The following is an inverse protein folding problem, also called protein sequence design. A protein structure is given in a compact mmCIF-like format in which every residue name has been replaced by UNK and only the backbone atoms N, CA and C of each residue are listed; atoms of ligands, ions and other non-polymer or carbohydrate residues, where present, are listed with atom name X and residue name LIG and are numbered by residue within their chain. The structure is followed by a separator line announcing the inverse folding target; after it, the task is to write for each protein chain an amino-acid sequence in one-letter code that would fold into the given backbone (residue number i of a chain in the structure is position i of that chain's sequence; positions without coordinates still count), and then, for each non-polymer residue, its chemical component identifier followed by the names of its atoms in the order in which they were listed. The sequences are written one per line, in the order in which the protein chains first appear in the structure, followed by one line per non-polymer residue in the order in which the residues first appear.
data_IF_363765317113
#
_entry.id   IF_363765317113
#
_cell.length_a   1.000
_cell.length_b   1.000
_cell.length_c   1.000
_cell.angle_alpha   90.00
_cell.angle_beta   90.00
_cell.angle_gamma   90.00
#
_symmetry.space_group_name_H-M   'P 1'
#
loop_
_entity.id
_entity.type
_entity.pdbx_description
1 polymer ?
#
# COMPACT_ATOMS: atom_id res chain seq x y z
N UNK A 1 -8.49 -51.78 -35.11
CA UNK A 1 -9.99 -51.69 -34.54
C UNK A 1 -10.31 -50.70 -33.63
N UNK A 2 -11.00 -49.58 -34.40
CA UNK A 2 -12.91 -49.80 -34.36
C UNK A 2 -13.36 -49.91 -32.98
N UNK A 3 -13.96 -48.98 -32.13
CA UNK A 3 -15.05 -48.26 -32.85
C UNK A 3 -15.26 -47.18 -31.50
N UNK A 4 -15.18 -46.10 -31.63
CA UNK A 4 -16.78 -45.36 -32.08
C UNK A 4 -17.81 -45.23 -30.35
N UNK A 5 -17.89 -44.26 -29.33
CA UNK A 5 -18.37 -42.66 -29.53
C UNK A 5 -19.83 -42.63 -29.95
N UNK A 6 -20.32 -41.78 -28.60
CA UNK A 6 -21.51 -40.78 -28.42
C UNK A 6 -21.89 -40.26 -27.65
N UNK A 7 -21.50 -39.30 -26.98
CA UNK A 7 -22.31 -37.51 -27.80
C UNK A 7 -23.75 -37.61 -27.27
N UNK A 8 -23.48 -36.41 -26.23
CA UNK A 8 -25.34 -35.73 -26.08
C UNK A 8 -25.03 -34.89 -26.54
N UNK A 9 -25.16 -33.54 -27.13
CA UNK A 9 -25.56 -32.44 -27.58
C UNK A 9 -26.93 -31.13 -26.73
N UNK A 10 -27.18 -30.34 -25.79
CA UNK A 10 -27.93 -29.95 -25.71
C UNK A 10 -28.54 -28.61 -25.91
N UNK A 11 -28.61 -27.93 -26.98
CA UNK A 11 -28.10 -26.40 -27.79
C UNK A 11 -29.80 -25.86 -26.99
N UNK A 12 -29.39 -24.46 -26.52
CA UNK A 12 -30.66 -23.76 -26.27
C UNK A 12 -30.37 -22.40 -26.30
N UNK A 13 -31.04 -22.11 -27.40
CA UNK A 13 -31.05 -20.64 -28.09
C UNK A 13 -32.27 -19.93 -27.81
N UNK A 14 -32.13 -19.03 -27.18
CA UNK A 14 -33.11 -17.93 -27.12
C UNK A 14 -32.58 -16.30 -27.47
N UNK A 15 -32.95 -15.33 -28.70
CA UNK A 15 -32.22 -14.15 -28.34
C UNK A 15 -33.73 -13.44 -28.71
N UNK A 16 -33.24 -12.30 -29.72
CA UNK A 16 -34.71 -10.99 -29.17
C UNK A 16 -34.98 -10.45 -28.05
N UNK A 17 -35.03 -8.87 -27.57
CA UNK A 17 -34.80 -7.95 -28.70
C UNK A 17 -34.36 -6.85 -28.08
N UNK A 18 -33.88 -5.71 -29.13
CA UNK A 18 -33.68 -4.28 -28.76
C UNK A 18 -35.02 -3.32 -28.37
N UNK A 19 -34.78 -2.65 -27.38
CA UNK A 19 -35.76 -2.16 -27.09
C UNK A 19 -34.91 -0.49 -26.55
N UNK A 20 -35.56 0.71 -26.66
CA UNK A 20 -34.86 1.56 -26.73
C UNK A 20 -36.82 2.63 -26.54
N UNK A 21 -36.75 3.49 -25.09
CA UNK A 21 -38.08 4.05 -25.22
C UNK A 21 -37.41 4.89 -24.21
N UNK A 22 -37.60 6.41 -24.64
CA UNK A 22 -37.75 7.37 -24.17
C UNK A 22 -38.57 8.66 -24.93
N UNK A 23 -39.82 8.95 -24.73
CA UNK A 23 -39.28 10.46 -24.27
C UNK A 23 -40.57 11.00 -23.83
N UNK A 24 -40.52 12.75 -23.30
CA UNK A 24 -41.42 13.71 -22.81
C UNK A 24 -42.13 13.85 -21.73
N UNK A 25 -41.88 14.39 -21.18
CA UNK A 25 -42.53 16.13 -21.68
C UNK A 25 -41.70 17.34 -21.67
N UNK A 26 -41.46 18.36 -22.77
CA UNK A 26 -41.06 19.91 -22.69
C UNK A 26 -42.47 20.58 -21.82
N UNK A 27 -42.16 21.66 -21.34
CA UNK A 27 -43.06 22.90 -21.14
C UNK A 27 -42.07 24.29 -21.43
N UNK A 28 -42.26 25.01 -21.96
CA UNK A 28 -42.25 26.91 -22.96
C UNK A 28 -43.09 27.21 -22.04
N UNK A 29 -43.00 28.33 -21.74
CA UNK A 29 -42.29 29.38 -21.81
C UNK A 29 -42.65 30.91 -21.80
N UNK A 30 -41.94 32.09 -21.20
CA UNK A 30 -42.42 33.06 -21.54
C UNK A 30 -43.43 33.56 -20.30
N UNK A 31 -42.74 34.72 -19.49
CA UNK A 31 -42.72 36.32 -20.11
C UNK A 31 -42.23 37.08 -19.17
N UNK A 32 -41.29 38.43 -19.42
CA UNK A 32 -40.78 39.14 -18.46
C UNK A 32 -41.81 40.84 -19.39
N UNK A 33 -40.89 42.13 -18.74
CA UNK A 33 -40.25 42.28 -17.67
C UNK A 33 -41.00 43.09 -17.02
N UNK A 34 -40.75 44.51 -16.51
CA UNK A 34 -39.54 44.62 -15.98
C UNK A 34 -39.61 45.69 -14.64
N UNK A 35 -38.31 46.07 -14.00
CA UNK A 35 -38.34 47.63 -13.55
C UNK A 35 -36.90 47.61 -12.84
N UNK A 36 -35.99 48.50 -12.94
CA UNK A 36 -35.33 49.51 -12.22
C UNK A 36 -33.94 48.98 -11.85
N UNK A 37 -32.83 48.97 -11.98
CA UNK A 37 -31.51 49.72 -11.34
C UNK A 37 -31.69 50.38 -10.12
N UNK A 38 -30.84 50.11 -9.08
CA UNK A 38 -29.72 51.09 -8.24
C UNK A 38 -28.63 50.06 -7.89
N UNK A 39 -27.35 51.06 -8.00
CA UNK A 39 -26.08 50.46 -7.22
C UNK A 39 -25.55 51.41 -6.61
N UNK A 40 -24.82 51.10 -5.59
CA UNK A 40 -24.46 52.35 -4.72
C UNK A 40 -24.19 51.29 -3.32
N UNK A 41 -22.69 52.09 -2.91
CA UNK A 41 -22.03 51.75 -1.30
C UNK A 41 -21.61 51.01 -0.36
N UNK A 42 -20.93 50.24 -0.77
CA UNK A 42 -20.01 50.30 0.52
C UNK A 42 -19.57 49.03 1.98
N UNK A 43 -18.67 48.78 1.95
CA UNK A 43 -18.33 48.07 3.07
C UNK A 43 -17.94 46.98 4.04
N UNK A 44 -16.81 46.06 3.59
CA UNK A 44 -15.85 45.39 4.60
C UNK A 44 -14.75 44.81 3.45
N UNK A 45 -13.39 44.55 4.67
CA UNK A 45 -12.64 44.21 3.91
C UNK A 45 -12.49 42.67 3.50
N UNK A 46 -12.25 42.30 2.33
CA UNK A 46 -12.05 40.88 1.74
C UNK A 46 -10.44 40.64 2.30
N UNK A 47 -10.34 40.12 3.48
CA UNK A 47 -9.34 39.10 3.91
C UNK A 47 -8.82 38.54 2.68
N UNK A 48 -6.77 38.28 2.99
CA UNK A 48 -7.26 37.15 1.50
C UNK A 48 -7.84 35.68 2.27
N UNK A 49 -8.92 35.18 1.69
CA UNK A 49 -9.02 33.93 1.82
C UNK A 49 -8.65 33.25 1.27
N UNK A 50 -7.16 32.87 2.10
CA UNK A 50 -6.37 31.61 1.91
C UNK A 50 -7.79 30.53 2.70
N UNK A 51 -7.86 29.86 1.31
CA UNK A 51 -8.88 29.13 1.24
C UNK A 51 -8.57 27.87 2.29
N UNK A 52 -9.32 26.64 2.40
CA UNK A 52 -8.54 26.07 3.67
C UNK A 52 -7.83 24.63 2.08
N UNK A 53 -6.44 24.67 2.44
CA UNK A 53 -5.81 23.45 1.95
C UNK A 53 -6.77 22.25 2.18
N UNK A 54 -7.80 21.94 1.41
CA UNK A 54 -8.24 20.57 1.26
C UNK A 54 -7.56 19.70 2.66
N UNK A 55 -7.76 19.42 3.77
CA UNK A 55 -7.02 18.21 4.54
C UNK A 55 -6.83 17.14 3.54
N UNK A 56 -5.20 16.44 3.37
CA UNK A 56 -5.48 15.17 2.70
C UNK A 56 -6.34 14.12 3.96
N UNK A 57 -7.03 13.73 2.87
CA UNK A 57 -8.33 12.55 3.15
C UNK A 57 -7.44 11.50 3.81
N UNK A 58 -7.51 11.84 5.45
CA UNK A 58 -7.15 11.19 6.47
C UNK A 58 -8.50 10.40 7.29
N UNK A 59 -8.33 9.04 7.72
CA UNK A 59 -9.08 8.55 8.34
C UNK A 59 -8.99 7.93 9.42
N UNK A 60 -7.51 9.11 10.39
CA UNK A 60 -7.37 8.90 11.57
C UNK A 60 -8.29 9.22 12.59
N UNK A 61 -8.93 9.87 12.71
CA UNK A 61 -10.26 9.95 13.40
C UNK A 61 -11.13 8.65 13.55
N UNK A 62 -11.02 8.06 12.77
CA UNK A 62 -11.71 6.26 12.67
C UNK A 62 -10.41 5.60 13.36
N UNK A 63 -9.84 5.11 12.83
CA UNK A 63 -9.05 4.51 13.23
C UNK A 63 -7.95 4.55 14.80
N UNK A 64 -8.03 5.95 15.06
CA UNK A 64 -7.68 6.14 16.46
C UNK A 64 -9.36 5.50 17.43
N UNK A 65 -10.37 5.56 17.04
CA UNK A 65 -11.29 5.32 18.06
C UNK A 65 -10.74 3.56 18.39
N UNK A 66 -10.29 2.71 18.06
CA UNK A 66 -9.82 1.23 17.93
C UNK A 66 -8.26 1.45 18.40
N UNK A 67 -8.12 2.10 18.90
CA UNK A 67 -6.38 2.28 19.52
C UNK A 67 -6.69 2.79 20.74
N UNK A 68 -5.76 1.69 21.98
CA UNK A 68 -5.21 1.84 23.04
C UNK A 68 -4.71 3.05 23.67
N UNK A 69 -3.43 3.36 22.26
CA UNK A 69 -2.10 4.44 22.18
C UNK A 69 -2.25 5.25 20.97
N UNK A 70 -2.48 6.52 21.35
CA UNK A 70 -2.18 7.64 20.25
C UNK A 70 -0.90 8.37 20.13
N UNK A 71 -0.38 8.82 19.16
CA UNK A 71 0.39 10.12 19.03
C UNK A 71 -0.47 11.07 17.96
N UNK A 72 -1.09 11.61 18.47
CA UNK A 72 -2.00 12.26 17.11
C UNK A 72 -1.17 13.46 16.59
N UNK A 73 -0.08 13.92 17.28
CA UNK A 73 0.45 14.47 16.74
C UNK A 73 1.83 14.18 15.72
N UNK A 74 2.27 13.34 16.45
CA UNK A 74 2.78 12.24 15.31
C UNK A 74 2.16 11.54 13.93
N UNK A 75 1.36 10.98 14.17
CA UNK A 75 -0.04 10.08 13.44
C UNK A 75 0.04 11.58 12.12
N UNK A 76 -0.67 12.74 12.76
CA UNK A 76 -0.89 13.71 11.56
C UNK A 76 -0.16 14.30 10.63
N UNK A 77 1.09 14.31 11.48
CA UNK A 77 2.92 14.49 10.74
C UNK A 77 3.25 13.65 9.31
N UNK A 78 2.92 12.26 9.78
CA UNK A 78 3.39 11.30 9.21
C UNK A 78 2.46 10.02 8.61
N UNK A 79 1.34 10.50 8.61
CA UNK A 79 0.03 9.71 7.65
C UNK A 79 0.42 9.84 6.31
N UNK A 80 1.21 9.94 5.77
CA UNK A 80 1.51 10.39 4.01
C UNK A 80 2.90 9.16 3.61
N UNK A 81 2.14 8.65 2.95
CA UNK A 81 3.24 7.55 2.13
C UNK A 81 3.22 7.26 0.78
N UNK A 82 3.29 6.19 0.00
CA UNK A 82 3.96 5.92 -1.51
C UNK A 82 2.44 5.60 -1.47
N UNK A 83 1.61 5.78 -2.33
CA UNK A 83 0.29 5.00 -2.42
C UNK A 83 -0.58 5.75 -1.92
N UNK A 84 -0.64 6.49 -0.81
CA UNK A 84 -1.96 7.44 0.08
C UNK A 84 -1.68 7.85 1.39
N UNK A 85 -3.07 8.12 2.38
CA UNK A 85 -2.46 8.38 3.60
C UNK A 85 -2.69 6.36 4.25
N UNK A 86 -2.07 6.48 5.23
CA UNK A 86 -1.71 4.89 5.86
C UNK A 86 -3.01 4.87 6.49
N UNK A 87 -3.58 5.91 7.69
CA UNK A 87 -4.91 5.64 8.14
C UNK A 87 -5.94 4.83 6.97
N UNK A 88 -6.02 5.41 6.11
CA UNK A 88 -7.07 5.16 5.08
C UNK A 88 -6.94 4.07 4.24
N UNK A 89 -5.45 3.70 3.93
CA UNK A 89 -4.82 2.38 3.34
C UNK A 89 -4.94 1.18 4.21
N UNK A 90 -4.71 1.59 5.54
CA UNK A 90 -4.38 0.09 6.15
C UNK A 90 -5.18 0.22 7.30
N UNK A 91 -6.20 1.02 7.26
CA UNK A 91 -6.78 1.12 8.80
C UNK A 91 -6.06 1.01 10.36
N UNK A 92 -4.75 1.79 10.32
CA UNK A 92 -3.96 1.94 11.74
C UNK A 92 -3.21 3.32 11.26
N UNK A 93 -2.47 3.93 12.41
CA UNK A 93 -2.14 5.18 12.49
C UNK A 93 -0.39 4.78 12.27
N UNK A 94 0.38 6.09 11.60
CA UNK A 94 1.79 6.28 11.38
C UNK A 94 2.12 5.50 12.31
N UNK A 95 1.93 6.21 13.82
CA UNK A 95 2.39 5.61 15.13
C UNK A 95 2.70 3.94 15.22
N UNK A 96 1.85 3.75 14.99
CA UNK A 96 1.19 2.23 15.36
C UNK A 96 2.57 1.42 14.04
N UNK A 97 2.90 1.91 12.18
CA UNK A 97 3.54 1.30 12.10
C UNK A 97 4.95 1.68 12.40
N UNK A 98 5.26 2.85 12.80
CA UNK A 98 6.68 3.46 13.62
C UNK A 98 7.39 2.51 14.37
N UNK A 99 5.83 2.36 15.41
CA UNK A 99 6.47 1.23 16.51
C UNK A 99 6.36 -0.11 16.30
N UNK A 100 5.87 -0.84 15.22
CA UNK A 100 6.18 -1.96 14.32
C UNK A 100 7.65 -2.45 14.22
N UNK A 101 8.17 -1.32 12.98
CA UNK A 101 9.01 -1.12 12.76
C UNK A 101 10.26 -1.14 13.44
N UNK A 102 10.04 0.01 14.84
CA UNK A 102 11.17 -0.47 15.25
C UNK A 102 11.51 -0.97 16.07
N UNK A 103 10.19 -2.43 16.41
CA UNK A 103 10.35 -3.46 17.08
C UNK A 103 11.08 -4.57 16.15
N UNK A 104 10.31 -4.46 15.20
CA UNK A 104 11.09 -5.02 14.08
C UNK A 104 12.76 -5.25 13.95
N UNK A 105 13.06 -3.82 13.61
CA UNK A 105 14.67 -3.23 13.29
C UNK A 105 15.55 -3.52 14.57
N UNK A 106 15.26 -3.75 16.39
CA UNK A 106 15.79 -4.14 16.82
C UNK A 106 15.69 -5.22 17.03
N UNK A 107 14.63 -5.98 16.79
CA UNK A 107 14.65 -7.47 17.04
C UNK A 107 15.87 -8.00 15.93
N UNK A 108 15.55 -7.57 14.48
CA UNK A 108 16.87 -7.92 13.31
C UNK A 108 18.05 -7.51 13.63
N UNK A 109 18.50 -6.35 14.50
CA UNK A 109 19.86 -6.14 15.06
C UNK A 109 20.36 -7.08 16.19
N UNK A 110 19.66 -7.36 17.37
CA UNK A 110 19.77 -8.19 18.05
C UNK A 110 20.11 -9.48 17.43
N UNK A 111 19.65 -9.98 16.42
CA UNK A 111 19.30 -11.53 15.75
C UNK A 111 18.60 -12.37 16.86
N UNK A 112 17.41 -11.50 17.58
CA UNK A 112 16.39 -12.05 18.51
C UNK A 112 15.03 -12.90 17.62
N UNK A 113 15.32 -13.97 16.94
CA UNK A 113 14.47 -14.75 16.51
C UNK A 113 13.18 -14.68 17.88
N UNK A 114 13.13 -14.93 18.24
CA UNK A 114 11.97 -14.88 19.56
C UNK A 114 11.33 -13.92 19.24
N UNK A 115 11.93 -12.29 19.49
CA UNK A 115 11.65 -11.51 18.90
C UNK A 115 10.69 -10.96 17.48
N UNK A 116 11.66 -11.97 16.68
CA UNK A 116 11.15 -11.30 14.97
C UNK A 116 9.63 -12.18 14.94
N UNK A 117 9.56 -13.51 15.65
CA UNK A 117 8.38 -14.56 15.44
C UNK A 117 7.43 -13.73 16.17
N UNK A 118 7.39 -12.64 17.42
CA UNK A 118 6.69 -12.13 17.27
C UNK A 118 6.17 -10.62 16.59
N UNK A 119 6.65 -10.35 15.62
CA UNK A 119 6.74 -9.80 14.65
C UNK A 119 5.90 -10.07 13.52
N UNK A 120 5.90 -11.36 13.34
CA UNK A 120 5.00 -12.18 12.38
C UNK A 120 3.23 -12.59 12.46
N UNK A 121 2.41 -12.37 11.52
CA UNK A 121 1.34 -12.35 11.26
C UNK A 121 1.26 -14.05 10.57
N UNK A 122 -0.08 -14.57 11.60
CA UNK A 122 -0.45 -15.83 10.27
C UNK A 122 -1.75 -15.52 9.66
N UNK A 123 -1.96 -16.14 8.63
CA UNK A 123 -0.76 -17.32 7.60
C UNK A 123 0.74 -16.27 7.44
N UNK A 124 1.62 -16.69 7.43
CA UNK A 124 2.83 -15.87 6.36
C UNK A 124 3.06 -16.48 5.45
N UNK A 125 3.37 -15.89 4.29
CA UNK A 125 3.07 -15.99 2.85
C UNK A 125 5.45 -16.09 2.81
N UNK A 126 5.72 -17.39 2.41
CA UNK A 126 6.50 -17.14 1.84
C UNK A 126 7.16 -17.28 0.30
N UNK A 127 7.83 -16.43 -0.69
CA UNK A 127 8.27 -16.54 -1.62
C UNK A 127 9.77 -16.86 -1.62
N UNK A 128 10.35 -18.36 -1.97
CA UNK A 128 11.87 -18.39 -1.90
C UNK A 128 12.79 -17.64 -3.07
N UNK A 129 13.76 -18.13 -3.60
CA UNK A 129 14.61 -17.26 -4.17
C UNK A 129 14.07 -17.84 -5.62
N UNK A 130 14.01 -19.24 -5.78
CA UNK A 130 13.09 -19.98 -6.75
C UNK A 130 11.82 -19.39 -7.57
N UNK A 131 10.75 -18.63 -6.69
CA UNK A 131 9.79 -17.97 -6.85
C UNK A 131 8.49 -18.84 -6.45
N UNK A 132 8.92 -20.05 -5.59
CA UNK A 132 7.93 -21.29 -5.19
C UNK A 132 7.33 -20.73 -3.58
N UNK A 133 6.02 -20.50 -3.92
CA UNK A 133 4.97 -20.01 -2.90
C UNK A 133 4.59 -20.99 -1.89
N UNK A 134 5.14 -21.00 -0.61
CA UNK A 134 4.30 -21.53 0.59
C UNK A 134 3.57 -20.94 1.76
N UNK A 135 2.86 -21.25 2.12
CA UNK A 135 1.86 -20.40 3.10
C UNK A 135 2.48 -21.30 4.88
N UNK A 136 2.80 -20.43 5.39
CA UNK A 136 3.05 -21.18 6.73
C UNK A 136 2.10 -20.37 7.84
N UNK A 137 1.11 -21.40 8.21
CA UNK A 137 0.13 -20.99 8.70
C UNK A 137 -0.06 -21.18 10.61
N UNK A 138 1.65 -21.89 11.45
CA UNK A 138 1.09 -22.44 12.31
C UNK A 138 2.53 -22.05 12.78
N UNK A 139 2.85 -21.33 14.22
CA UNK A 139 4.19 -20.64 14.91
C UNK A 139 5.35 -21.55 14.59
N UNK A 140 4.81 -23.12 14.78
CA UNK A 140 5.76 -24.00 14.83
C UNK A 140 6.55 -24.02 13.68
N UNK A 141 5.66 -24.04 12.45
CA UNK A 141 6.42 -24.06 11.28
C UNK A 141 7.05 -23.22 11.20
N UNK A 142 7.10 -21.55 11.01
CA UNK A 142 7.80 -20.79 11.20
C UNK A 142 9.12 -20.47 12.01
N UNK A 143 8.87 -21.57 12.76
CA UNK A 143 9.94 -21.50 14.03
C UNK A 143 11.25 -22.44 13.51
N UNK A 144 10.75 -23.17 12.41
CA UNK A 144 11.44 -24.79 11.90
C UNK A 144 12.10 -24.19 10.85
N UNK A 145 11.25 -23.32 10.12
CA UNK A 145 11.97 -22.89 8.79
C UNK A 145 12.62 -21.60 8.96
N UNK A 146 12.50 -20.99 10.43
CA UNK A 146 12.69 -19.49 10.40
C UNK A 146 14.01 -19.12 9.65
N UNK A 147 15.32 -19.86 9.70
CA UNK A 147 16.20 -19.28 8.79
C UNK A 147 16.64 -19.28 7.43
N UNK A 148 15.34 -20.05 6.80
CA UNK A 148 15.24 -20.18 5.03
C UNK A 148 14.41 -18.44 4.79
N UNK A 149 13.24 -18.28 5.71
CA UNK A 149 12.30 -16.93 5.48
C UNK A 149 13.14 -15.98 6.27
N UNK A 150 13.75 -16.08 7.19
CA UNK A 150 14.35 -14.68 7.68
C UNK A 150 16.10 -15.18 7.87
N UNK A 151 16.54 -15.24 6.48
CA UNK A 151 18.11 -15.19 5.93
C UNK A 151 18.96 -14.14 6.64
N UNK A 152 19.90 -13.79 6.62
CA UNK A 152 21.20 -12.55 6.65
C UNK A 152 20.47 -11.50 5.93
N UNK A 153 20.36 -11.95 4.27
CA UNK A 153 19.78 -10.61 3.44
C UNK A 153 18.30 -9.83 3.92
N UNK A 154 17.48 -10.59 3.96
CA UNK A 154 15.87 -10.65 4.72
C UNK A 154 16.37 -10.01 5.80
N UNK A 155 17.12 -10.21 7.29
CA UNK A 155 17.69 -9.42 8.21
C UNK A 155 18.31 -8.48 7.88
N UNK A 156 18.84 -8.11 6.70
CA UNK A 156 20.00 -6.58 6.63
C UNK A 156 18.56 -5.72 6.16
N UNK A 157 17.60 -6.05 5.41
CA UNK A 157 16.84 -5.05 5.46
C UNK A 157 16.01 -4.65 6.70
N UNK A 158 15.58 -6.03 7.40
CA UNK A 158 15.01 -5.80 8.69
C UNK A 158 15.69 -4.37 9.47
N UNK A 159 16.96 -4.97 9.44
CA UNK A 159 17.86 -4.06 10.36
C UNK A 159 17.55 -2.65 10.34
N UNK A 160 17.03 -2.19 8.92
CA UNK A 160 17.36 -0.99 8.06
C UNK A 160 15.61 0.21 8.51
N UNK A 161 14.81 -0.78 7.88
CA UNK A 161 13.37 -0.56 7.29
C UNK A 161 12.68 0.91 8.33
N UNK A 162 11.96 1.82 7.73
CA UNK A 162 11.88 1.99 8.57
C UNK A 162 10.18 3.03 7.79
N UNK A 163 9.43 3.97 8.32
CA UNK A 163 8.39 4.64 7.90
C UNK A 163 7.99 5.14 6.59
N UNK A 164 9.34 5.90 5.81
CA UNK A 164 10.04 6.71 5.14
C UNK A 164 10.19 5.91 3.47
N UNK A 165 10.15 4.40 4.06
CA UNK A 165 10.37 3.57 3.36
C UNK A 165 8.79 2.41 2.67
N UNK A 166 7.79 3.14 3.46
CA UNK A 166 6.70 2.26 3.14
C UNK A 166 5.82 2.74 1.76
N UNK A 167 5.55 2.07 1.29
CA UNK A 167 3.98 1.58 0.08
C UNK A 167 3.16 1.06 0.95
N UNK A 168 2.07 2.28 0.90
CA UNK A 168 0.32 1.43 1.17
C UNK A 168 -0.23 0.87 -0.19
N UNK A 169 -1.16 0.19 0.06
CA UNK A 169 -2.00 -0.30 -1.06
C UNK A 169 -3.47 -0.41 -0.47
N UNK A 170 -4.45 0.37 -0.60
CA UNK A 170 -5.46 0.36 -0.12
C UNK A 170 -6.19 -1.03 0.02
N UNK A 171 -6.76 -1.52 1.14
CA UNK A 171 -7.52 -2.62 1.92
C UNK A 171 -6.52 -4.02 1.53
N UNK A 172 -5.12 -3.83 1.07
CA UNK A 172 -4.24 -4.66 1.06
C UNK A 172 -3.01 -4.70 1.99
N UNK A 173 -2.85 -3.29 3.04
CA UNK A 173 -1.84 -3.53 3.95
C UNK A 173 -0.60 -2.61 3.10
N UNK A 174 0.72 -2.34 3.52
CA UNK A 174 1.76 -1.65 3.35
C UNK A 174 2.76 -2.87 2.82
N UNK A 175 3.79 -2.45 2.22
CA UNK A 175 5.16 -3.19 1.83
C UNK A 175 6.17 -1.90 1.99
N UNK A 176 7.85 -2.86 2.01
CA UNK A 176 8.95 -2.11 1.58
C UNK A 176 9.76 -2.83 0.73
N UNK A 177 10.98 -2.27 0.22
CA UNK A 177 11.52 -2.64 -1.07
C UNK A 177 10.73 -3.84 -1.91
N UNK A 178 10.21 -2.77 -2.76
CA UNK A 178 9.45 -3.19 -4.10
C UNK A 178 8.75 -4.51 -3.69
N UNK A 179 7.81 -4.36 -2.71
CA UNK A 179 7.24 -5.88 -2.13
C UNK A 179 8.04 -7.10 -1.58
N UNK A 180 8.89 -7.20 -1.19
CA UNK A 180 10.06 -8.02 -0.89
C UNK A 180 9.51 -8.72 0.88
N UNK A 181 8.87 -7.63 1.83
CA UNK A 181 8.33 -7.52 2.78
C UNK A 181 7.04 -6.89 2.86
N UNK A 182 5.69 -7.81 3.14
CA UNK A 182 4.27 -6.97 3.13
C UNK A 182 4.17 -6.81 4.86
N UNK A 183 3.59 -5.99 5.18
CA UNK A 183 3.24 -5.73 6.43
C UNK A 183 1.21 -5.51 6.49
N UNK A 184 0.48 -6.07 7.06
CA UNK A 184 -1.08 -6.22 6.98
C UNK A 184 -1.42 -5.66 8.71
N UNK A 185 -2.42 -4.98 8.75
CA UNK A 185 -3.06 -5.27 9.90
C UNK A 185 -4.44 -6.19 9.92
N UNK A 186 -4.24 -6.41 11.31
CA UNK A 186 -5.53 -7.74 11.22
C UNK A 186 -7.04 -7.04 11.87
N UNK A 187 -6.84 -5.82 12.37
CA UNK A 187 -8.26 -4.98 12.76
C UNK A 187 -8.22 -3.62 12.64
N UNK A 188 -9.04 -2.85 12.46
CA UNK A 188 -8.54 -1.24 13.04
C UNK A 188 -7.83 -1.31 14.05
N UNK A 189 -7.20 -0.16 14.06
CA UNK A 189 -6.00 0.45 15.15
C UNK A 189 -5.41 -0.77 15.33
N UNK A 190 -5.52 -1.73 14.63
CA UNK A 190 -4.29 -2.92 15.31
C UNK A 190 -2.79 -2.37 14.80
N UNK A 191 -2.07 -3.23 14.94
CA UNK A 191 -0.52 -3.23 15.10
C UNK A 191 0.04 -3.83 13.94
N UNK A 192 0.72 -3.72 12.81
CA UNK A 192 0.64 -4.31 11.61
C UNK A 192 1.49 -5.44 12.16
N UNK A 193 1.65 -6.86 10.84
CA UNK A 193 2.50 -7.61 11.23
C UNK A 193 3.02 -7.98 10.09
N UNK A 194 3.89 -8.77 9.93
CA UNK A 194 4.88 -9.34 9.13
C UNK A 194 3.73 -10.37 7.85
N UNK A 195 3.36 -10.40 6.94
CA UNK A 195 2.52 -11.94 6.71
C UNK A 195 2.57 -12.10 5.17
N UNK A 196 4.04 -10.92 4.65
CA UNK A 196 4.68 -12.28 3.34
C UNK A 196 6.15 -11.34 3.20
N UNK A 197 7.17 -12.74 3.14
CA UNK A 197 8.55 -12.25 2.80
C UNK A 197 8.71 -12.47 1.49
N UNK A 198 9.34 -12.22 0.58
CA UNK A 198 9.49 -12.19 -1.37
C UNK A 198 10.80 -12.17 -1.03
N UNK A 199 11.48 -13.74 -0.71
CA UNK A 199 12.93 -13.46 -1.10
C UNK A 199 13.32 -13.04 -2.45
N UNK A 200 12.43 -13.85 -3.35
CA UNK A 200 12.70 -13.68 -5.05
C UNK A 200 12.85 -12.07 -5.39
N UNK A 201 12.01 -11.39 -4.66
CA UNK A 201 11.63 -9.68 -4.40
C UNK A 201 13.27 -8.84 -4.48
N UNK A 202 13.30 -9.42 -3.10
CA UNK A 202 14.81 -8.91 -2.67
C UNK A 202 15.99 -9.23 -3.67
N UNK A 203 16.21 -10.13 -3.69
CA UNK A 203 17.30 -10.43 -4.80
C UNK A 203 17.43 -9.76 -6.14
N UNK A 204 15.91 -9.63 -6.89
CA UNK A 204 15.96 -8.83 -8.42
C UNK A 204 16.42 -7.16 -7.31
N UNK A 205 16.07 -6.63 -6.82
CA UNK A 205 16.30 -5.48 -6.38
C UNK A 205 17.92 -5.27 -6.17
N UNK A 206 18.59 -6.26 -5.35
CA UNK A 206 19.91 -6.29 -5.52
C UNK A 206 20.83 -6.59 -6.46
N UNK A 207 20.03 -6.88 -7.38
CA UNK A 207 20.66 -7.36 -8.85
C UNK A 207 20.66 -6.12 -9.25
N UNK A 208 19.40 -6.03 -9.36
CA UNK A 208 19.03 -4.18 -9.80
C UNK A 208 20.12 -3.02 -9.26
N UNK A 209 20.06 -3.01 -8.28
CA UNK A 209 21.20 -1.96 -7.71
C UNK A 209 22.65 -2.34 -8.05
N UNK A 210 22.87 -3.46 -8.01
CA UNK A 210 24.46 -3.83 -8.50
C UNK A 210 24.73 -3.35 -10.02
N UNK A 211 24.03 -3.80 -11.06
CA UNK A 211 24.27 -3.36 -12.48
C UNK A 211 24.24 -2.06 -12.86
N UNK A 212 23.28 -1.33 -11.48
CA UNK A 212 23.16 -0.25 -11.84
C UNK A 212 24.49 0.83 -11.33
N UNK A 213 25.16 0.05 -10.08
CA UNK A 213 26.57 0.51 -9.62
C UNK A 213 27.64 0.28 -10.78
N UNK A 214 27.51 -0.67 -11.21
CA UNK A 214 28.52 -0.78 -12.24
C UNK A 214 28.56 -0.08 -13.57
N UNK A 215 27.39 0.02 -14.25
CA UNK A 215 26.91 0.64 -15.35
C UNK A 215 27.51 2.61 -15.20
N UNK A 216 27.08 2.50 -13.37
CA UNK A 216 27.42 4.45 -13.42
C UNK A 216 28.97 4.59 -12.83
N UNK A 217 29.72 3.46 -12.62
CA UNK A 217 31.14 3.55 -12.83
C UNK A 217 31.73 3.21 -14.31
N UNK A 218 30.75 2.28 -14.88
CA UNK A 218 31.86 2.99 -16.63
C UNK A 218 31.15 3.72 -17.03
N UNK A 219 31.04 5.01 -16.64
CA UNK A 219 30.81 6.13 -16.80
C UNK A 219 31.82 7.02 -16.77
N UNK A 220 32.86 6.87 -15.87
CA UNK A 220 34.32 8.03 -15.32
C UNK A 220 34.92 8.07 -16.61
N UNK A 221 35.37 9.57 -16.78
CA UNK A 221 35.54 10.09 -18.07
C UNK A 221 37.24 9.78 -18.26
N UNK A 222 37.38 9.30 -19.01
CA UNK A 222 39.16 9.48 -19.13
C UNK A 222 39.69 10.83 -18.96
N UNK A 223 40.66 10.27 -18.21
CA UNK A 223 41.51 11.31 -17.17
C UNK A 223 42.39 12.07 -18.78
N UNK A 224 42.27 13.17 -19.18
CA UNK A 224 42.98 14.33 -19.91
C UNK A 224 44.48 13.59 -19.13
N UNK A 225 45.21 13.22 -20.26
CA UNK A 225 46.59 13.35 -20.28
C UNK A 225 46.82 14.93 -20.67
N UNK A 226 48.01 15.33 -19.68
CA UNK A 226 48.31 16.36 -19.66
C UNK A 226 49.91 16.40 -20.37
N UNK A 227 49.81 17.45 -21.49
CA UNK A 227 51.16 17.41 -22.56
C UNK A 227 51.90 19.04 -21.91
#
# INVERSE_FOLDING_TARGET
MRMSARARLALLLVGCALGACSPSVESAAADAPDATAQNTASGSPKGEDTAPVAEPDNCLLVVWQDQDTRDESFDLAHDSADGGAISCATGTSASQFASALSAIRKAARANDKAAILREVGLPLLYIDAEGDRRELTRPDDIDGTFAEVFDEDVLALLREVDLDALTVVPDQGAFVELGSVWLVVDRNGGRPRIVTVNRQALDEAARAMRAQAEAGRGTEAPAKSSE
#
